data_IF_295321425119
#
_entry.id   IF_295321425119
#
_cell.length_a   1.000
_cell.length_b   1.000
_cell.length_c   1.000
_cell.angle_alpha   90.00
_cell.angle_beta   90.00
_cell.angle_gamma   90.00
#
_symmetry.space_group_name_H-M   'P 1'
#
loop_
_entity.id
_entity.type
_entity.pdbx_description
1 polymer ?
#
# COMPACT_ATOMS: atom_id res chain seq x y z
N UNK A 1 1.81 -1.55 -22.11
CA UNK A 1 2.01 -1.30 -20.93
C UNK A 1 1.67 0.47 -21.35
N UNK A 2 0.21 0.24 -21.59
CA UNK A 2 -0.31 1.46 -21.45
C UNK A 2 -1.36 2.00 -20.27
N UNK A 3 -2.08 1.40 -19.96
CA UNK A 3 -2.83 1.62 -18.26
C UNK A 3 -1.54 2.28 -17.76
N UNK A 4 -0.56 1.52 -17.03
CA UNK A 4 0.36 2.38 -15.84
C UNK A 4 1.02 3.43 -16.65
N UNK A 5 1.26 3.53 -17.90
CA UNK A 5 2.19 5.07 -18.49
C UNK A 5 0.90 5.94 -18.07
N UNK A 6 -0.56 6.12 -18.78
CA UNK A 6 -1.80 6.98 -18.15
C UNK A 6 -1.73 7.16 -16.90
N UNK A 7 -1.44 6.30 -15.72
CA UNK A 7 -1.34 6.51 -14.58
C UNK A 7 -0.52 7.42 -14.15
N UNK A 8 0.92 7.14 -14.74
CA UNK A 8 1.95 7.84 -14.52
C UNK A 8 1.89 9.46 -15.05
N UNK A 9 1.04 9.19 -16.09
CA UNK A 9 0.69 10.87 -16.68
C UNK A 9 -0.63 11.65 -16.13
N UNK A 10 -1.08 11.23 -14.94
CA UNK A 10 -2.32 11.79 -14.23
C UNK A 10 -3.37 11.64 -14.84
N UNK A 11 -3.33 10.85 -15.79
CA UNK A 11 -4.84 10.30 -16.67
C UNK A 11 -5.55 8.72 -15.92
N UNK A 12 -5.99 9.19 -14.24
CA UNK A 12 -6.14 7.70 -13.72
C UNK A 12 -7.20 7.07 -14.44
N UNK A 13 -8.55 8.18 -14.96
CA UNK A 13 -9.61 8.12 -15.33
C UNK A 13 -9.74 6.79 -16.67
N UNK A 14 -9.27 7.55 -17.75
CA UNK A 14 -8.56 6.85 -18.66
C UNK A 14 -8.38 5.85 -18.63
N UNK A 15 -7.31 5.48 -17.70
CA UNK A 15 -6.84 4.23 -17.47
C UNK A 15 -7.34 3.34 -16.44
N UNK A 16 -8.67 3.60 -15.69
CA UNK A 16 -9.17 3.13 -15.10
C UNK A 16 -10.42 2.32 -15.87
N UNK A 17 -10.71 3.49 -17.43
CA UNK A 17 -11.65 2.81 -18.26
C UNK A 17 -10.84 1.81 -19.39
N UNK A 18 -9.33 1.68 -19.28
CA UNK A 18 -8.93 0.80 -20.23
C UNK A 18 -8.69 -0.61 -18.87
N UNK A 19 -8.12 -0.36 -18.01
CA UNK A 19 -7.82 -1.51 -16.98
C UNK A 19 -9.28 -2.52 -17.05
N UNK A 20 -10.40 -1.61 -16.51
CA UNK A 20 -11.37 -2.76 -16.44
C UNK A 20 -11.84 -3.90 -17.74
N UNK A 21 -12.08 -3.49 -18.52
CA UNK A 21 -11.56 -4.68 -20.00
C UNK A 21 -10.90 -5.90 -20.15
N UNK A 22 -9.78 -5.58 -19.50
CA UNK A 22 -8.74 -6.03 -19.69
C UNK A 22 -8.28 -7.10 -18.40
N UNK A 23 -8.83 -6.40 -17.48
CA UNK A 23 -8.41 -7.05 -15.72
C UNK A 23 -9.99 -7.53 -14.90
N UNK A 24 -10.95 -7.12 -15.55
CA UNK A 24 -11.86 -7.22 -15.21
C UNK A 24 -12.02 -6.12 -13.55
N UNK A 25 -10.86 -5.23 -13.99
CA UNK A 25 -11.19 -4.36 -12.40
C UNK A 25 -10.47 -3.05 -13.26
N UNK A 26 -11.03 -1.71 -12.25
CA UNK A 26 -9.58 -0.60 -12.90
C UNK A 26 -8.73 -0.56 -11.67
N UNK A 27 -8.89 -1.64 -10.73
CA UNK A 27 -7.78 -1.04 -9.47
C UNK A 27 -7.12 -2.56 -9.82
N UNK A 28 -6.12 -3.02 -10.94
CA UNK A 28 -5.46 -4.25 -10.83
C UNK A 28 -4.35 -4.46 -9.91
N UNK A 29 -4.06 -5.88 -9.32
CA UNK A 29 -3.26 -5.58 -8.20
C UNK A 29 -1.84 -6.12 -8.24
N UNK A 30 -1.44 -5.68 -9.73
CA UNK A 30 0.20 -5.87 -10.19
C UNK A 30 0.90 -4.98 -9.72
N UNK A 31 1.94 -5.23 -9.33
CA UNK A 31 2.99 -3.91 -8.55
C UNK A 31 3.40 -3.11 -9.38
N UNK A 32 3.24 -2.68 -11.04
CA UNK A 32 3.34 -2.15 -12.18
C UNK A 32 2.24 -0.53 -11.42
N UNK A 33 1.09 -1.29 -11.47
CA UNK A 33 -0.19 -0.13 -10.86
C UNK A 33 -0.22 0.72 -9.21
N UNK A 34 0.34 -0.48 -8.56
CA UNK A 34 0.54 0.05 -6.99
C UNK A 34 1.77 1.32 -7.13
N UNK A 35 2.71 0.73 -8.14
CA UNK A 35 3.81 1.89 -8.27
C UNK A 35 3.03 2.84 -8.71
N UNK A 36 2.58 3.25 -9.83
CA UNK A 36 1.59 4.41 -9.99
C UNK A 36 0.80 4.96 -9.49
N UNK A 37 -0.18 4.42 -9.07
CA UNK A 37 -0.85 4.98 -7.89
C UNK A 37 -0.66 5.44 -6.72
N UNK A 38 1.07 5.09 -6.18
CA UNK A 38 1.59 5.79 -5.29
C UNK A 38 1.99 6.50 -6.03
N UNK A 39 2.96 6.87 -7.23
CA UNK A 39 3.73 7.80 -7.19
C UNK A 39 2.35 9.14 -7.75
N UNK A 40 1.23 9.02 -7.72
CA UNK A 40 -0.08 10.02 -8.36
C UNK A 40 -0.43 10.35 -6.72
N UNK A 41 0.38 9.72 -5.37
CA UNK A 41 -0.55 9.94 -4.28
C UNK A 41 -1.98 9.43 -4.05
N UNK A 42 -2.77 8.30 -4.60
CA UNK A 42 -3.56 7.82 -4.44
C UNK A 42 -3.52 6.78 -3.80
N UNK A 43 -2.74 7.13 -2.09
CA UNK A 43 -3.26 6.27 -0.99
C UNK A 43 -4.71 5.51 -1.03
N UNK A 44 -5.73 6.42 -1.43
CA UNK A 44 -6.68 5.59 -1.32
C UNK A 44 -7.27 4.21 -2.54
N UNK A 45 -6.70 4.40 -3.43
CA UNK A 45 -6.70 3.16 -3.99
C UNK A 45 -5.69 1.80 -3.61
N UNK A 46 -4.44 3.05 -3.26
CA UNK A 46 -3.92 1.65 -2.58
C UNK A 46 -3.82 1.00 -2.05
N UNK A 47 -4.32 1.70 -0.33
CA UNK A 47 -4.69 1.13 0.54
C UNK A 47 -5.87 0.02 -0.05
N UNK A 48 -6.67 0.22 -0.55
CA UNK A 48 -7.85 -0.57 -1.24
C UNK A 48 -6.98 -2.14 -1.51
N UNK A 49 -5.94 -2.01 -2.81
CA UNK A 49 -5.07 -2.86 -3.62
C UNK A 49 -4.47 -3.63 -2.43
N UNK A 50 -3.85 -3.17 -1.46
CA UNK A 50 -3.18 -3.45 -0.70
C UNK A 50 -4.37 -4.55 0.29
N UNK A 51 -5.19 -3.97 1.02
CA UNK A 51 -6.08 -4.76 1.61
C UNK A 51 -6.47 -5.78 1.14
N UNK A 52 -6.56 -6.01 -0.45
CA UNK A 52 -7.32 -7.14 -0.83
C UNK A 52 -6.31 -8.26 -1.00
N UNK A 53 -4.96 -7.69 -0.97
CA UNK A 53 -3.73 -8.65 -1.09
C UNK A 53 -3.11 -9.41 0.45
N UNK A 54 -3.67 -8.30 1.52
CA UNK A 54 -3.54 -8.82 2.46
C UNK A 54 -4.77 -10.12 3.00
N UNK A 55 -5.73 -10.00 2.88
CA UNK A 55 -7.20 -10.53 2.45
C UNK A 55 -6.93 -12.26 1.91
N UNK A 56 -6.22 -12.16 1.19
CA UNK A 56 -5.38 -12.78 0.49
C UNK A 56 -4.30 -14.13 1.26
N UNK A 57 -3.55 -13.56 1.89
CA UNK A 57 -2.54 -13.97 1.94
C UNK A 57 -2.38 -12.75 4.46
N UNK A 58 -3.21 -13.53 5.10
CA UNK A 58 -3.12 -12.30 6.09
C UNK A 58 -2.44 -12.45 7.02
N UNK A 59 -0.85 -13.98 6.69
CA UNK A 59 0.12 -14.25 7.53
C UNK A 59 1.40 -13.71 7.43
N UNK A 60 1.35 -13.02 5.92
CA UNK A 60 2.49 -12.83 5.60
C UNK A 60 2.84 -11.32 6.06
N UNK A 61 4.24 -11.31 6.95
CA UNK A 61 4.63 -10.07 6.95
C UNK A 61 5.04 -8.79 6.37
N UNK A 62 5.44 -8.56 4.61
CA UNK A 62 5.69 -8.01 3.70
C UNK A 62 4.61 -7.66 3.49
N UNK A 63 3.38 -8.09 2.79
CA UNK A 63 1.95 -8.08 2.80
C UNK A 63 1.70 -6.63 3.75
N UNK A 64 1.68 -7.00 4.98
CA UNK A 64 1.20 -6.78 6.21
C UNK A 64 1.86 -5.18 6.33
N UNK A 65 3.58 -5.19 6.29
CA UNK A 65 4.06 -4.20 6.07
C UNK A 65 4.15 -3.00 5.33
N UNK A 66 3.52 -3.70 4.03
CA UNK A 66 3.15 -2.80 2.67
C UNK A 66 1.91 -2.07 3.04
N UNK A 67 0.95 -2.69 3.23
CA UNK A 67 -0.23 -1.87 3.68
C UNK A 67 -0.13 -0.75 5.13
N UNK A 68 1.08 -0.93 5.91
CA UNK A 68 1.00 -0.34 7.24
C UNK A 68 2.14 0.85 6.12
N UNK A 69 2.95 0.80 5.72
CA UNK A 69 3.39 2.18 4.89
C UNK A 69 2.74 3.00 4.15
N UNK A 70 1.83 2.36 3.51
CA UNK A 70 0.73 2.75 3.15
C UNK A 70 -0.17 3.56 3.29
N UNK A 71 -1.09 2.83 4.87
CA UNK A 71 -1.20 3.77 5.90
C UNK A 71 -0.60 5.15 5.76
N UNK A 72 1.09 4.80 6.69
CA UNK A 72 1.48 6.11 7.24
C UNK A 72 1.43 7.24 5.91
N UNK A 73 1.86 6.84 4.47
CA UNK A 73 1.40 7.87 3.53
C UNK A 73 0.83 8.94 3.23
N UNK A 74 -0.54 7.91 3.65
CA UNK A 74 -2.11 8.48 3.78
C UNK A 74 -1.84 9.57 4.68
N UNK A 75 -1.35 9.55 5.82
CA UNK A 75 -0.89 10.11 7.18
C UNK A 75 -2.12 9.62 8.10
N UNK A 76 -2.31 8.30 7.95
CA UNK A 76 -2.82 7.12 8.88
C UNK A 76 -2.49 6.73 9.90
N UNK A 77 -1.64 7.50 10.87
CA UNK A 77 -0.43 7.02 11.99
C UNK A 77 -1.41 6.17 12.32
N UNK A 78 -2.29 6.09 12.97
CA UNK A 78 -2.98 5.52 13.65
C UNK A 78 -3.10 3.49 13.35
N UNK A 79 -4.05 3.31 11.98
CA UNK A 79 -3.73 2.35 11.21
C UNK A 79 -2.15 1.67 11.00
N UNK A 80 -1.25 2.92 10.59
CA UNK A 80 -0.16 2.53 10.29
C UNK A 80 0.25 1.62 11.49
N UNK A 81 0.52 2.39 12.47
CA UNK A 81 0.89 1.54 13.73
C UNK A 81 0.47 0.22 14.17
N UNK A 82 -0.84 0.46 13.91
CA UNK A 82 -1.84 -0.94 14.65
C UNK A 82 -1.26 -2.07 13.40
N UNK A 83 -1.27 -2.00 12.25
CA UNK A 83 -0.75 -2.76 11.21
C UNK A 83 0.94 -3.47 11.57
N UNK A 84 1.62 -2.19 11.95
CA UNK A 84 3.06 -2.64 12.21
C UNK A 84 3.35 -3.32 13.15
N UNK A 85 2.63 -3.28 14.16
CA UNK A 85 2.07 -4.38 15.27
C UNK A 85 2.12 -5.88 14.92
N UNK A 86 0.98 -5.85 14.30
CA UNK A 86 0.61 -7.21 13.71
C UNK A 86 1.79 -8.19 12.80
N UNK A 87 3.04 -6.89 12.35
CA UNK A 87 4.13 -7.25 11.44
C UNK A 87 4.61 -7.92 12.74
N UNK A 88 4.81 -7.66 13.49
CA UNK A 88 6.06 -7.59 14.56
C UNK A 88 5.41 -8.70 15.43
N UNK A 89 4.47 -9.15 15.84
CA UNK A 89 3.67 -10.53 15.71
C UNK A 89 4.18 -11.97 15.23
N UNK A 90 3.84 -11.64 13.94
CA UNK A 90 4.25 -12.28 12.83
C UNK A 90 5.81 -12.97 12.78
N UNK A 91 6.81 -11.64 12.74
CA UNK A 91 8.33 -12.15 12.57
C UNK A 91 9.11 -11.05 12.96
N UNK A 92 9.68 -11.83 14.31
CA UNK A 92 10.59 -11.46 14.86
C UNK A 92 11.48 -10.68 14.07
N UNK A 93 11.74 -10.97 12.94
CA UNK A 93 13.11 -10.58 11.99
C UNK A 93 12.17 -9.05 11.74
N UNK A 94 11.22 -8.79 11.70
CA UNK A 94 10.36 -7.34 11.23
C UNK A 94 10.32 -6.53 12.51
N UNK A 95 10.07 -7.60 13.41
CA UNK A 95 9.98 -6.51 14.95
C UNK A 95 10.75 -5.05 14.98
N UNK A 96 12.40 -5.57 15.01
CA UNK A 96 12.85 -4.02 14.83
C UNK A 96 13.01 -3.34 13.76
N UNK A 97 12.43 -3.54 12.84
CA UNK A 97 12.34 -2.45 11.91
C UNK A 97 10.82 -1.93 12.15
N UNK A 98 9.71 -2.65 12.07
CA UNK A 98 8.48 -2.05 12.87
C UNK A 98 8.56 -1.00 13.75
N UNK A 99 9.49 -1.73 15.06
CA UNK A 99 9.52 -0.84 16.38
C UNK A 99 9.90 0.16 16.35
N UNK A 100 10.88 0.76 15.34
CA UNK A 100 11.57 1.73 14.62
C UNK A 100 10.88 2.63 14.28
N UNK A 101 9.90 1.94 13.10
CA UNK A 101 9.14 3.05 12.55
C UNK A 101 8.05 3.72 13.57
N UNK A 102 7.16 2.36 14.29
CA UNK A 102 6.29 2.95 16.00
C UNK A 102 6.52 4.18 16.44
N UNK A 103 7.98 3.95 16.82
CA UNK A 103 8.61 5.09 17.69
C UNK A 103 9.02 6.12 16.83
N UNK A 104 9.45 6.16 15.71
CA UNK A 104 9.47 7.91 15.18
C UNK A 104 7.89 8.45 14.71
N UNK A 105 7.06 7.22 14.17
CA UNK A 105 5.72 8.04 13.90
C UNK A 105 5.46 8.27 15.59
N UNK A 106 5.27 7.76 16.37
CA UNK A 106 5.21 8.82 17.65
C UNK A 106 5.58 9.55 18.27
N UNK A 107 7.14 9.88 18.09
CA UNK A 107 7.66 11.22 18.02
C UNK A 107 7.22 12.56 17.05
N UNK A 108 6.26 11.94 16.61
CA UNK A 108 5.57 13.01 14.90
C UNK A 108 6.28 13.09 13.64
N UNK A 109 7.65 12.23 13.80
CA UNK A 109 8.42 12.04 12.53
C UNK A 109 8.01 11.08 11.41
N UNK A 110 9.09 11.44 10.48
CA UNK A 110 8.54 10.44 9.34
C UNK A 110 10.25 9.99 8.78
N UNK A 111 10.23 8.73 9.11
CA UNK A 111 11.57 8.17 8.87
C UNK A 111 11.74 7.58 7.78
#
# INVERSE_FOLDING_TARGET
MYGASLLYAGDKKLAQEILEPIYGTSTPSDDVFLKAYLHLGDYKTVITVLTRRVVEDPTNPQKLFSLASAYFEAGDRERAIQTMQKVAVLDPVFKQQVDFYIKEIKAGRHP
#
